data_IF_759833446972
#
_entry.id   IF_759833446972
#
_cell.length_a   1.000
_cell.length_b   1.000
_cell.length_c   1.000
_cell.angle_alpha   90.00
_cell.angle_beta   90.00
_cell.angle_gamma   90.00
#
_symmetry.space_group_name_H-M   'P 1'
#
loop_
_entity.id
_entity.type
_entity.pdbx_description
1 polymer ?
#
# COMPACT_ATOMS: atom_id res chain seq x y z
N UNK A 1 -36.49 -60.26 0.62
CA UNK A 1 -35.58 -60.02 0.28
C UNK A 1 -35.58 -58.32 0.90
N UNK A 2 -34.91 -58.33 1.75
CA UNK A 2 -34.79 -56.42 2.65
C UNK A 2 -33.79 -55.68 1.37
N UNK A 3 -35.45 -54.44 0.72
CA UNK A 3 -33.86 -53.63 0.11
C UNK A 3 -33.28 -52.63 1.36
N UNK A 4 -32.17 -52.81 0.66
CA UNK A 4 -30.94 -51.22 1.85
C UNK A 4 -31.02 -50.36 1.44
N UNK A 5 -31.51 -49.15 2.23
CA UNK A 5 -31.83 -47.97 1.78
C UNK A 5 -30.38 -47.83 2.19
N UNK A 6 -29.56 -47.29 0.97
CA UNK A 6 -28.06 -46.61 0.98
C UNK A 6 -28.19 -45.12 1.52
N UNK A 7 -27.63 -45.34 3.12
CA UNK A 7 -27.31 -44.00 3.80
C UNK A 7 -26.22 -43.12 2.56
N UNK A 8 -26.92 -41.98 2.45
CA UNK A 8 -26.39 -40.83 1.58
C UNK A 8 -24.81 -40.24 2.86
N UNK A 9 -23.71 -40.55 2.45
CA UNK A 9 -22.18 -40.57 3.69
C UNK A 9 -22.41 -39.31 3.28
N UNK A 10 -22.87 -38.60 4.20
CA UNK A 10 -22.70 -36.65 4.73
C UNK A 10 -21.19 -36.61 4.18
N UNK A 11 -20.62 -35.98 2.93
CA UNK A 11 -19.54 -35.56 2.70
C UNK A 11 -18.35 -34.63 3.38
N UNK A 12 -17.92 -35.13 4.52
CA UNK A 12 -17.55 -34.27 5.60
C UNK A 12 -16.55 -33.33 4.94
N UNK A 13 -17.16 -32.02 5.16
CA UNK A 13 -16.61 -31.01 4.62
C UNK A 13 -15.50 -30.87 5.24
N UNK A 14 -14.16 -30.96 4.27
CA UNK A 14 -13.02 -30.42 4.84
C UNK A 14 -12.79 -29.02 5.42
N UNK A 15 -12.92 -28.32 6.53
CA UNK A 15 -12.72 -27.41 6.65
C UNK A 15 -11.27 -26.63 6.49
N UNK A 16 -10.68 -26.98 5.36
CA UNK A 16 -9.81 -25.96 4.63
C UNK A 16 -10.35 -24.72 5.39
N UNK A 17 -9.18 -24.03 6.20
CA UNK A 17 -8.99 -22.99 6.77
C UNK A 17 -8.73 -22.13 5.49
N UNK A 18 -9.28 -21.46 4.82
CA UNK A 18 -9.21 -20.54 4.26
C UNK A 18 -8.44 -19.69 4.21
N UNK A 19 -6.64 -19.80 3.75
CA UNK A 19 -5.64 -18.88 4.24
C UNK A 19 -5.69 -17.59 4.04
N UNK A 20 -5.81 -16.96 5.12
CA UNK A 20 -6.01 -15.29 5.52
C UNK A 20 -5.69 -14.60 4.21
N UNK A 21 -6.40 -14.22 2.85
CA UNK A 21 -6.24 -13.07 2.37
C UNK A 21 -5.44 -12.22 2.61
N UNK A 22 -4.05 -12.50 1.56
CA UNK A 22 -2.81 -11.29 1.97
C UNK A 22 -3.76 -9.90 1.06
N UNK A 23 -4.00 -8.96 2.23
CA UNK A 23 -4.72 -7.54 2.00
C UNK A 23 -3.55 -6.52 2.57
N UNK A 24 -3.57 -5.03 1.90
CA UNK A 24 -2.86 -4.59 2.32
C UNK A 24 -3.38 -3.47 3.67
N UNK A 25 -2.48 -3.49 4.09
CA UNK A 25 -2.60 -2.57 5.65
C UNK A 25 -2.59 -1.37 6.02
N UNK A 26 -3.46 -0.17 6.32
CA UNK A 26 -2.62 1.27 6.50
C UNK A 26 -1.17 0.94 7.81
N UNK A 27 -0.65 2.27 7.55
CA UNK A 27 0.43 1.87 8.59
C UNK A 27 -0.30 2.38 9.38
N UNK A 28 0.63 2.62 10.80
CA UNK A 28 -0.03 3.53 12.10
C UNK A 28 1.14 4.76 12.24
N UNK A 29 0.32 5.95 12.27
CA UNK A 29 1.40 7.24 12.55
C UNK A 29 2.14 7.15 13.95
N UNK A 30 2.85 7.79 14.65
CA UNK A 30 3.14 8.20 15.73
C UNK A 30 2.50 8.71 16.52
N UNK A 31 1.53 8.33 17.84
CA UNK A 31 0.75 8.92 18.88
C UNK A 31 0.94 10.50 18.94
N UNK A 32 2.56 10.61 19.28
CA UNK A 32 2.62 12.04 19.85
C UNK A 32 2.74 13.20 18.57
N UNK A 33 2.25 14.04 18.58
CA UNK A 33 2.58 15.42 17.09
C UNK A 33 3.63 15.42 17.29
N UNK A 34 4.24 15.59 18.13
CA UNK A 34 5.98 16.07 18.26
C UNK A 34 6.91 15.23 17.55
N UNK A 35 7.01 13.95 17.29
CA UNK A 35 7.01 12.73 17.01
C UNK A 35 6.88 12.81 15.16
N UNK A 36 6.03 13.36 14.90
CA UNK A 36 5.62 12.95 13.60
C UNK A 36 5.93 14.18 12.86
N UNK A 37 6.40 15.51 13.89
CA UNK A 37 6.67 16.85 13.04
C UNK A 37 7.91 16.23 12.94
N UNK A 38 8.88 15.61 13.95
CA UNK A 38 10.30 15.45 14.18
C UNK A 38 10.82 14.19 12.42
N UNK A 39 9.79 13.33 12.35
CA UNK A 39 9.64 12.44 10.92
C UNK A 39 9.78 13.47 9.83
N UNK A 40 8.78 14.34 9.46
CA UNK A 40 8.63 15.31 8.44
C UNK A 40 9.46 15.69 8.30
N UNK A 41 10.21 16.48 9.26
CA UNK A 41 11.23 17.73 9.54
C UNK A 41 12.19 16.34 8.72
N UNK A 42 12.87 15.77 9.42
CA UNK A 42 13.65 14.57 8.96
C UNK A 42 14.15 14.68 7.53
N UNK A 43 12.68 14.09 6.67
CA UNK A 43 12.47 13.66 5.25
C UNK A 43 12.86 15.31 4.61
N UNK A 44 12.39 16.36 5.45
CA UNK A 44 12.30 18.05 4.51
C UNK A 44 14.04 18.46 4.34
N UNK A 45 14.70 18.26 5.19
CA UNK A 45 15.94 18.01 5.14
C UNK A 45 16.70 17.29 4.14
N UNK A 46 16.50 16.01 4.24
CA UNK A 46 16.83 15.45 3.28
C UNK A 46 16.83 15.88 1.73
N UNK A 47 15.30 16.17 1.83
CA UNK A 47 15.08 16.77 0.83
C UNK A 47 15.81 17.93 0.23
N UNK A 48 16.10 19.30 0.95
CA UNK A 48 16.54 20.12 1.20
C UNK A 48 17.79 20.13 0.23
N UNK A 49 18.79 19.06 0.94
CA UNK A 49 20.02 18.85 0.84
C UNK A 49 20.29 18.06 -0.63
N UNK A 50 19.51 18.09 -0.90
CA UNK A 50 19.47 17.28 -2.51
C UNK A 50 18.61 18.32 -3.50
N UNK A 51 18.62 19.20 -2.92
CA UNK A 51 17.49 20.40 -3.60
C UNK A 51 16.04 19.86 -4.46
N UNK A 52 15.16 19.11 -4.01
CA UNK A 52 14.25 18.22 -4.39
C UNK A 52 13.26 19.29 -3.65
N UNK A 53 11.73 19.52 -4.25
CA UNK A 53 10.21 19.90 -3.98
C UNK A 53 9.40 18.28 -3.14
N UNK A 54 9.18 18.53 -2.18
CA UNK A 54 8.26 17.58 -1.88
C UNK A 54 6.72 17.08 -2.57
N UNK A 55 6.72 15.75 -3.17
CA UNK A 55 5.43 15.53 -4.15
C UNK A 55 5.04 14.04 -3.13
N UNK A 56 4.02 13.88 -3.06
CA UNK A 56 3.46 12.42 -2.57
C UNK A 56 2.52 12.10 -3.81
N UNK A 57 2.26 12.75 -5.11
CA UNK A 57 1.50 12.58 -6.35
C UNK A 57 2.28 12.50 -7.72
N UNK A 58 2.11 11.29 -8.53
CA UNK A 58 2.67 11.52 -9.85
C UNK A 58 2.68 12.74 -10.63
N UNK A 59 3.61 13.62 -10.57
CA UNK A 59 3.49 14.28 -11.74
C UNK A 59 4.12 14.36 -13.37
N UNK A 60 3.49 15.37 -14.44
CA UNK A 60 3.44 14.73 -15.38
C UNK A 60 4.05 15.91 -15.88
N UNK A 61 5.37 16.23 -16.76
CA UNK A 61 5.90 17.80 -16.67
C UNK A 61 6.29 17.65 -18.28
N UNK A 62 5.99 18.94 -18.65
CA UNK A 62 5.63 19.69 -20.47
C UNK A 62 6.98 19.05 -20.78
N UNK A 63 7.07 18.36 -21.71
CA UNK A 63 8.50 17.74 -22.62
C UNK A 63 8.87 16.31 -22.14
N UNK A 64 8.02 15.78 -20.93
CA UNK A 64 8.36 14.55 -21.06
C UNK A 64 6.98 13.76 -21.17
N UNK A 65 7.17 12.51 -20.65
CA UNK A 65 5.85 11.77 -20.66
C UNK A 65 4.51 11.96 -20.13
N UNK A 66 3.04 12.28 -21.21
CA UNK A 66 1.84 12.91 -20.80
C UNK A 66 1.51 11.73 -19.56
N UNK A 67 0.02 12.02 -18.98
CA UNK A 67 -0.41 11.44 -18.07
C UNK A 67 -0.73 10.20 -18.51
N UNK A 68 -1.56 10.36 -20.00
CA UNK A 68 -2.18 9.98 -21.41
C UNK A 68 -1.49 8.53 -21.61
N UNK A 69 0.14 8.52 -21.63
CA UNK A 69 0.87 7.55 -21.32
C UNK A 69 1.03 6.46 -20.18
N UNK A 70 0.81 7.21 -19.22
CA UNK A 70 0.90 5.72 -18.15
C UNK A 70 -0.57 5.23 -17.94
N UNK A 71 -0.34 3.92 -19.12
CA UNK A 71 -1.80 2.91 -18.95
C UNK A 71 -1.37 1.86 -18.81
N UNK A 72 -1.67 0.83 -17.91
CA UNK A 72 -1.63 -0.20 -17.51
C UNK A 72 -1.24 -1.13 -18.28
N UNK A 73 -2.68 -1.01 -19.32
CA UNK A 73 -2.85 -1.70 -20.50
C UNK A 73 -1.52 -2.06 -21.57
N UNK A 74 -0.39 -0.82 -21.60
CA UNK A 74 0.52 -1.03 -22.13
C UNK A 74 1.63 -1.97 -21.36
N UNK A 75 1.75 -2.54 -19.94
CA UNK A 75 3.06 -3.37 -19.44
C UNK A 75 2.89 -4.82 -20.55
N UNK A 76 3.95 -5.12 -20.68
CA UNK A 76 3.80 -6.54 -21.80
C UNK A 76 3.18 -8.04 -20.99
N UNK A 77 3.63 -7.93 -19.75
CA UNK A 77 3.03 -9.41 -19.24
C UNK A 77 1.71 -9.10 -18.32
N UNK A 78 1.08 -7.72 -18.52
CA UNK A 78 0.05 -6.78 -17.53
C UNK A 78 0.58 -6.51 -16.27
N UNK A 79 -0.73 -6.03 -15.79
CA UNK A 79 -0.45 -5.50 -14.76
C UNK A 79 -1.08 -5.99 -13.58
N UNK A 80 -0.81 -6.50 -12.24
CA UNK A 80 -2.27 -6.53 -11.42
C UNK A 80 -3.09 -5.50 -10.97
N UNK A 81 -3.79 -5.98 -10.75
CA UNK A 81 -4.98 -5.21 -10.28
C UNK A 81 -4.98 -5.00 -8.72
N UNK A 82 -5.29 -3.31 -8.33
CA UNK A 82 -6.07 -3.60 -6.71
C UNK A 82 -7.10 -4.11 -6.50
N UNK A 83 -7.15 -4.89 -5.23
CA UNK A 83 -8.65 -5.05 -5.20
C UNK A 83 -9.20 -3.70 -4.60
N UNK A 84 -10.47 -3.82 -3.87
CA UNK A 84 -11.10 -2.68 -3.86
C UNK A 84 -10.85 -2.13 -2.38
N UNK A 85 -10.37 -3.60 -1.37
CA UNK A 85 -10.08 -3.69 -0.12
C UNK A 85 -8.81 -2.96 0.10
N UNK A 86 -7.84 -3.04 -0.67
CA UNK A 86 -7.16 -2.80 -1.20
C UNK A 86 -6.84 -0.98 -1.52
N UNK A 87 -7.57 -0.69 -2.20
CA UNK A 87 -7.54 0.62 -2.82
C UNK A 87 -8.45 1.48 -1.50
N UNK A 88 -9.48 0.92 -0.98
CA UNK A 88 -9.41 1.66 0.40
C UNK A 88 -8.57 1.82 1.83
N UNK A 89 -7.62 0.86 1.74
CA UNK A 89 -6.27 0.91 2.57
C UNK A 89 -5.73 2.19 2.13
N UNK A 90 -5.07 2.29 0.72
CA UNK A 90 -4.36 3.19 0.04
C UNK A 90 -4.76 4.56 0.46
N UNK A 91 -6.17 4.81 0.25
CA UNK A 91 -6.85 5.82 0.07
C UNK A 91 -7.28 6.70 1.87
N UNK A 92 -7.20 5.48 2.56
CA UNK A 92 -6.94 6.17 4.07
C UNK A 92 -5.71 6.70 4.40
N UNK A 93 -4.57 5.68 4.25
CA UNK A 93 -3.03 6.17 4.27
C UNK A 93 -2.98 7.32 3.62
N UNK A 94 -3.48 7.48 2.31
CA UNK A 94 -3.59 9.03 1.37
C UNK A 94 -4.06 10.16 2.14
N UNK A 95 -5.34 9.56 3.00
CA UNK A 95 -6.17 10.78 3.75
C UNK A 95 -5.20 10.99 5.31
N UNK A 96 -4.54 9.93 5.81
CA UNK A 96 -3.74 10.73 6.74
C UNK A 96 -2.66 11.49 6.65
N UNK A 97 -1.76 11.13 5.41
CA UNK A 97 -0.93 12.15 5.24
C UNK A 97 -1.00 13.89 5.07
N UNK A 98 -2.27 13.93 3.92
CA UNK A 98 -2.66 15.13 4.29
C UNK A 98 -3.45 15.87 5.51
N UNK A 99 -3.33 15.12 6.72
CA UNK A 99 -3.52 15.62 7.58
C UNK A 99 -2.68 15.61 8.76
N UNK A 100 -1.25 15.28 8.08
CA UNK A 100 -0.17 15.39 8.97
C UNK A 100 0.18 13.82 9.79
N UNK A 101 -0.88 12.89 9.35
CA UNK A 101 -0.39 11.83 10.09
C UNK A 101 0.41 10.89 9.51
N UNK A 102 1.96 10.98 9.00
CA UNK A 102 2.99 10.75 8.41
C UNK A 102 2.81 8.81 8.92
N UNK A 103 3.61 7.95 8.16
CA UNK A 103 3.54 6.88 8.29
C UNK A 103 5.35 6.97 9.44
N UNK A 104 5.16 6.31 9.87
CA UNK A 104 6.27 6.20 11.09
C UNK A 104 7.69 6.25 10.99
N UNK A 105 8.27 6.75 10.08
CA UNK A 105 9.55 6.72 9.57
C UNK A 105 10.59 7.96 10.11
N UNK A 106 12.09 7.47 9.39
CA UNK A 106 12.83 8.54 9.75
C UNK A 106 13.42 8.82 8.73
N UNK A 107 14.54 9.62 8.38
CA UNK A 107 15.33 9.64 7.12
C UNK A 107 16.59 10.05 7.80
N UNK A 108 17.28 9.18 7.87
CA UNK A 108 19.08 9.80 8.77
C UNK A 108 20.03 9.37 7.43
N UNK A 109 20.90 10.08 7.89
CA UNK A 109 22.12 10.00 6.90
C UNK A 109 23.23 9.09 7.53
N UNK A 110 23.60 7.87 6.42
CA UNK A 110 24.81 6.61 6.88
C UNK A 110 25.72 7.49 5.72
N UNK A 111 26.98 7.09 6.48
CA UNK A 111 27.82 7.34 5.67
C UNK A 111 28.30 6.41 4.59
N UNK A 112 28.48 5.14 4.68
CA UNK A 112 28.28 3.85 3.82
C UNK A 112 26.74 3.94 3.05
N UNK A 113 25.65 4.13 3.44
CA UNK A 113 24.99 3.82 2.12
C UNK A 113 24.03 5.27 1.74
N UNK A 114 24.76 6.25 2.26
CA UNK A 114 24.78 8.00 1.34
C UNK A 114 23.52 8.61 2.00
#
# INVERSE_FOLDING_TARGET
MIVDIGKKRRQKSCIEASKKRRSLLPYSPSEDPARRLEQMTSLAIALTATEAEFSNELTYIHGMAPRSANRPTYEKEGMQVLSIEDTEALNLCKSMMRRGECPPLMVVFDPVEG
#
